data_IF_889816972351
#
_entry.id   IF_889816972351
#
_cell.length_a   1.000
_cell.length_b   1.000
_cell.length_c   1.000
_cell.angle_alpha   90.00
_cell.angle_beta   90.00
_cell.angle_gamma   90.00
#
_symmetry.space_group_name_H-M   'P 1'
#
loop_
_entity.id
_entity.type
_entity.pdbx_description
1 polymer ?
#
# COMPACT_ATOMS: atom_id res chain seq x y z
N UNK A 1 -3.35 10.93 -7.82
CA UNK A 1 -3.03 9.83 -8.69
C UNK A 1 -5.21 9.11 -7.85
N UNK A 2 -5.38 9.80 -6.97
CA UNK A 2 -6.72 9.30 -6.36
C UNK A 2 -7.45 9.78 -7.26
N UNK A 3 -7.60 11.41 -7.81
CA UNK A 3 -8.69 12.06 -8.92
C UNK A 3 -7.87 11.54 -10.08
N UNK A 4 -7.00 10.89 -10.29
CA UNK A 4 -6.85 10.28 -12.06
C UNK A 4 -7.55 8.74 -12.14
N UNK A 5 -7.82 8.23 -11.32
CA UNK A 5 -8.48 6.42 -11.36
C UNK A 5 -9.61 6.62 -11.33
N UNK A 6 -11.06 8.30 -10.69
CA UNK A 6 -11.71 8.51 -10.81
C UNK A 6 -12.71 7.02 -10.14
N UNK A 7 -13.68 6.52 -10.97
CA UNK A 7 -15.11 5.09 -10.61
C UNK A 7 -13.73 4.03 -11.38
N UNK A 8 -12.25 3.71 -11.54
CA UNK A 8 -12.00 2.56 -11.61
C UNK A 8 -11.89 1.51 -10.64
N UNK A 9 -12.99 -0.04 -10.90
CA UNK A 9 -12.55 -0.98 -9.97
C UNK A 9 -11.32 -1.79 -10.62
N UNK A 10 -11.13 -2.65 -9.73
CA UNK A 10 -9.85 -3.65 -10.35
C UNK A 10 -8.94 -3.23 -10.28
N UNK A 11 -8.53 -2.36 -9.16
CA UNK A 11 -7.27 -1.66 -9.54
C UNK A 11 -5.78 -2.68 -9.26
N UNK A 12 -4.80 -2.49 -10.04
CA UNK A 12 -3.54 -2.76 -9.84
C UNK A 12 -2.28 -1.91 -9.70
N UNK A 13 -1.90 -1.80 -8.34
CA UNK A 13 -1.13 -0.66 -8.20
C UNK A 13 0.42 -1.49 -8.19
N UNK A 14 1.36 -1.05 -8.85
CA UNK A 14 2.91 -1.08 -8.97
C UNK A 14 3.83 -0.51 -8.33
N UNK A 15 4.59 -1.10 -7.16
CA UNK A 15 5.18 0.43 -6.80
C UNK A 15 6.71 -0.96 -7.38
N UNK A 16 7.78 -0.11 -7.32
CA UNK A 16 9.02 -0.19 -7.23
C UNK A 16 9.67 0.67 -6.62
N UNK A 17 10.52 0.22 -5.52
CA UNK A 17 11.40 1.01 -4.42
C UNK A 17 12.27 1.09 -5.56
N UNK A 18 13.43 2.54 -5.42
CA UNK A 18 14.72 2.94 -5.67
C UNK A 18 15.75 2.16 -5.46
N UNK A 19 15.83 0.89 -4.78
CA UNK A 19 16.48 0.17 -4.74
C UNK A 19 15.76 -1.64 -6.34
N UNK A 20 16.36 -2.63 -5.40
CA UNK A 20 16.02 -3.86 -6.33
C UNK A 20 14.38 -4.51 -6.15
N UNK A 21 13.56 -3.74 -5.28
CA UNK A 21 12.08 -4.36 -4.73
C UNK A 21 11.40 -3.85 -5.65
N UNK A 22 10.60 -4.27 -6.24
CA UNK A 22 9.05 -4.19 -7.03
C UNK A 22 8.33 -5.14 -6.31
N UNK A 23 7.13 -4.21 -5.95
CA UNK A 23 5.69 -5.68 -5.17
C UNK A 23 4.22 -4.68 -6.04
N UNK A 24 3.06 -5.39 -5.67
CA UNK A 24 2.37 -4.44 -6.20
C UNK A 24 1.26 -4.91 -5.21
N UNK A 25 -0.37 -4.31 -5.48
CA UNK A 25 -1.22 -4.57 -4.78
C UNK A 25 -2.40 -4.59 -5.62
N UNK A 26 -3.18 -5.60 -5.62
CA UNK A 26 -4.60 -5.70 -6.89
C UNK A 26 -5.84 -5.67 -5.59
N UNK A 27 -6.65 -4.82 -5.85
CA UNK A 27 -7.73 -4.30 -5.40
C UNK A 27 -8.96 -4.58 -5.91
N UNK A 28 -10.05 -5.63 -5.19
CA UNK A 28 -11.11 -5.56 -5.94
C UNK A 28 -12.46 -5.11 -5.96
N UNK A 29 -12.33 -3.60 -6.29
CA UNK A 29 -13.05 -2.59 -5.67
C UNK A 29 -12.50 -1.29 -6.10
N UNK A 30 -12.93 -0.18 -5.70
CA UNK A 30 -12.91 1.22 -6.13
C UNK A 30 -12.31 1.91 -5.29
N UNK A 31 -11.28 2.99 -5.43
CA UNK A 31 -10.72 3.73 -4.21
C UNK A 31 -11.76 5.10 -3.79
N UNK A 32 -12.99 5.16 -3.39
CA UNK A 32 -13.82 5.82 -3.08
C UNK A 32 -13.20 7.29 -1.84
N UNK A 33 -13.20 8.28 -2.64
CA UNK A 33 -13.21 9.33 -1.77
C UNK A 33 -14.17 9.75 -0.73
N UNK A 34 -14.03 10.15 -0.01
CA UNK A 34 -14.83 10.74 0.68
C UNK A 34 -15.97 12.07 0.44
N UNK A 35 -16.91 12.37 0.69
CA UNK A 35 -17.91 13.63 0.59
C UNK A 35 -17.37 14.80 1.27
N UNK A 36 -16.72 14.54 2.68
CA UNK A 36 -16.21 15.68 3.23
C UNK A 36 -14.65 15.58 2.97
N UNK A 37 -14.00 16.81 2.81
CA UNK A 37 -12.25 16.95 2.70
C UNK A 37 -11.83 16.86 3.43
N UNK A 38 -12.13 16.50 5.04
CA UNK A 38 -11.38 16.19 6.10
C UNK A 38 -11.43 14.57 6.33
N UNK A 39 -12.56 14.20 5.49
CA UNK A 39 -13.33 13.03 6.41
C UNK A 39 -12.64 11.98 5.86
N UNK A 40 -12.57 10.77 5.99
CA UNK A 40 -12.13 9.63 5.81
C UNK A 40 -13.23 8.03 5.08
N UNK A 41 -12.60 7.69 3.99
CA UNK A 41 -13.28 6.42 4.04
C UNK A 41 -13.06 5.08 3.66
N UNK A 42 -13.91 4.16 4.05
CA UNK A 42 -13.09 2.74 4.18
C UNK A 42 -14.37 1.74 3.62
N UNK A 43 -13.51 1.21 2.09
CA UNK A 43 -14.55 0.18 1.49
C UNK A 43 -13.58 -0.93 1.68
N UNK A 44 -14.77 -1.92 2.57
CA UNK A 44 -13.81 -3.47 2.64
C UNK A 44 -14.47 -4.33 1.13
N UNK A 45 -13.26 -4.53 0.54
CA UNK A 45 -12.72 -5.30 -0.96
C UNK A 45 -11.79 -6.29 -0.49
N UNK A 46 -12.02 -7.29 -1.29
CA UNK A 46 -10.97 -8.50 -1.16
C UNK A 46 -9.86 -7.21 -1.83
N UNK A 47 -8.06 -7.70 -0.93
CA UNK A 47 -6.83 -6.96 -1.75
C UNK A 47 -6.02 -8.44 -1.53
N UNK A 48 -5.13 -8.14 -2.24
CA UNK A 48 -3.86 -9.76 -2.64
C UNK A 48 -2.62 -8.35 -3.11
N UNK A 49 -1.72 -8.81 -1.90
CA UNK A 49 -0.09 -7.89 -2.24
C UNK A 49 0.80 -9.02 -3.23
N UNK A 50 1.64 -8.65 -3.64
CA UNK A 50 2.07 -9.55 -4.30
C UNK A 50 4.07 -8.96 -4.31
N UNK A 51 4.77 -10.09 -3.77
CA UNK A 51 6.09 -9.44 -4.45
C UNK A 51 6.52 -10.13 -5.50
N UNK A 52 6.94 -8.67 -6.72
CA UNK A 52 7.02 -9.24 -7.91
C UNK A 52 8.57 -9.47 -8.30
N UNK A 53 9.60 -8.70 -7.30
CA UNK A 53 11.40 -9.01 -7.09
C UNK A 53 11.66 -8.41 -5.85
N UNK A 54 13.01 -9.29 -5.43
CA UNK A 54 14.29 -9.11 -4.70
C UNK A 54 13.65 -8.69 -3.36
N UNK A 55 12.38 -9.46 -2.70
CA UNK A 55 12.06 -9.73 -1.69
C UNK A 55 12.53 -10.90 -1.00
N UNK A 56 12.61 -11.92 -1.94
CA UNK A 56 12.78 -13.43 -1.71
C UNK A 56 13.82 -14.08 -2.52
N UNK A 57 14.88 -14.65 -2.26
CA UNK A 57 15.99 -15.28 -3.08
C UNK A 57 15.68 -16.10 -3.87
N UNK A 58 14.27 -17.18 -3.87
CA UNK A 58 14.10 -17.39 -5.18
C UNK A 58 13.64 -16.97 -6.32
N UNK A 59 13.38 -15.56 -6.06
CA UNK A 59 13.06 -14.39 -6.72
C UNK A 59 11.55 -15.56 -7.24
N UNK A 60 10.94 -14.48 -8.31
CA UNK A 60 9.73 -14.77 -9.24
C UNK A 60 8.78 -13.76 -8.33
N UNK A 61 7.68 -14.15 -8.67
CA UNK A 61 6.33 -13.70 -8.48
C UNK A 61 5.56 -14.27 -6.70
N UNK A 62 5.63 -13.96 -5.89
CA UNK A 62 5.39 -14.33 -4.52
C UNK A 62 3.74 -13.72 -3.87
N UNK A 63 2.85 -14.60 -4.17
CA UNK A 63 1.41 -13.94 -3.70
C UNK A 63 1.32 -14.11 -1.98
N UNK A 64 0.66 -12.96 -1.71
CA UNK A 64 0.97 -12.72 0.05
C UNK A 64 -0.43 -12.45 0.11
N UNK A 65 -1.13 -13.36 0.99
CA UNK A 65 -2.62 -13.46 1.31
C UNK A 65 -2.68 -12.37 2.65
N UNK A 66 -3.93 -11.70 2.28
CA UNK A 66 -4.08 -10.29 3.68
C UNK A 66 -4.84 -11.13 4.07
N UNK A 67 -5.22 -11.29 5.57
CA UNK A 67 -6.18 -11.87 6.51
C UNK A 67 -7.56 -11.27 6.03
N UNK A 68 -8.79 -11.99 5.76
CA UNK A 68 -9.75 -11.52 5.98
C UNK A 68 -10.61 -10.39 6.23
N UNK A 69 -10.30 -9.94 7.65
CA UNK A 69 -10.67 -8.77 8.48
C UNK A 69 -9.85 -7.52 8.19
N UNK A 70 -8.56 -7.81 7.67
CA UNK A 70 -7.89 -6.67 6.75
C UNK A 70 -7.85 -6.24 5.81
N UNK A 71 -8.77 -6.52 5.31
CA UNK A 71 -9.32 -6.85 3.35
C UNK A 71 -10.13 -5.73 3.53
N UNK A 72 -9.63 -4.29 3.72
CA UNK A 72 -10.15 -2.83 3.01
C UNK A 72 -9.23 -1.92 2.47
N UNK A 73 -9.89 -1.16 1.89
CA UNK A 73 -9.40 0.10 1.75
C UNK A 73 -9.60 1.34 2.06
N UNK A 74 -8.48 2.07 2.80
CA UNK A 74 -9.20 3.35 3.14
C UNK A 74 -8.71 5.09 2.99
N UNK A 75 -9.41 5.55 2.75
CA UNK A 75 -8.97 6.92 1.64
C UNK A 75 -9.34 7.83 2.79
N UNK A 76 -8.31 9.06 2.49
CA UNK A 76 -9.00 10.45 3.23
C UNK A 76 -8.89 11.12 2.33
N UNK A 77 -10.09 12.27 2.54
CA UNK A 77 -10.46 13.57 1.83
C UNK A 77 -9.08 13.91 1.44
N UNK A 78 -9.07 15.18 0.68
CA UNK A 78 -8.02 16.18 0.40
C UNK A 78 -7.14 16.68 1.47
N UNK A 79 -7.97 17.47 2.21
CA UNK A 79 -7.46 18.06 3.50
C UNK A 79 -7.48 17.01 4.67
N UNK A 80 -7.90 15.68 4.66
CA UNK A 80 -7.53 15.10 5.73
C UNK A 80 -6.23 13.52 5.59
N UNK A 81 -6.69 13.00 6.46
CA UNK A 81 -5.03 12.20 6.74
C UNK A 81 -6.33 10.53 7.03
N UNK A 82 -5.24 9.52 6.95
CA UNK A 82 -5.89 8.48 7.76
C UNK A 82 -4.50 8.11 8.71
N UNK A 83 -5.79 8.09 9.41
CA UNK A 83 -4.70 7.80 11.14
C UNK A 83 -4.12 5.82 11.36
N UNK A 84 -2.99 5.82 11.71
CA UNK A 84 -2.24 4.93 12.62
C UNK A 84 -3.05 4.81 13.54
N UNK A 85 -3.84 3.29 13.97
CA UNK A 85 -4.48 3.11 15.33
C UNK A 85 -3.40 3.88 16.53
N UNK A 86 -1.95 3.77 16.43
CA UNK A 86 -1.37 4.47 17.38
C UNK A 86 -0.79 5.73 17.58
N UNK A 87 -1.44 6.24 16.36
CA UNK A 87 -1.13 7.74 16.62
C UNK A 87 0.15 7.94 15.68
N UNK A 88 1.10 6.89 15.31
CA UNK A 88 2.56 7.06 14.90
C UNK A 88 2.38 7.03 13.38
N UNK A 89 1.74 7.46 12.56
CA UNK A 89 1.68 7.12 11.37
C UNK A 89 0.41 8.08 10.66
N UNK A 90 0.22 8.92 9.38
CA UNK A 90 -0.37 9.07 8.81
C UNK A 90 0.00 9.22 7.40
N UNK A 91 -1.21 8.81 6.47
CA UNK A 91 -0.95 8.88 4.89
C UNK A 91 -2.57 9.26 4.09
N UNK A 92 -2.70 9.32 2.99
CA UNK A 92 -3.59 9.38 2.24
C UNK A 92 -4.44 8.47 1.60
N UNK A 93 -4.11 6.90 1.49
CA UNK A 93 -4.65 5.68 1.04
C UNK A 93 -4.12 4.84 2.23
N UNK A 94 -4.59 3.83 3.20
CA UNK A 94 -4.06 2.73 3.73
C UNK A 94 -4.77 1.44 2.76
N UNK A 95 -4.14 0.68 2.50
CA UNK A 95 -4.53 -0.38 1.91
C UNK A 95 -4.00 -1.91 3.10
N UNK A 96 -5.09 -3.21 3.00
CA UNK A 96 -5.14 -4.06 3.75
C UNK A 96 -4.82 -3.93 5.15
N UNK A 97 -5.91 -2.99 5.50
CA UNK A 97 -5.84 -2.80 7.45
C UNK A 97 -4.44 -1.67 7.84
N UNK A 98 -3.87 -1.27 6.65
CA UNK A 98 -2.47 -0.32 7.53
C UNK A 98 -1.32 -1.56 7.57
N UNK A 99 -1.25 -2.19 5.88
CA UNK A 99 -0.30 -2.94 5.77
C UNK A 99 0.54 -2.29 4.33
N UNK A 100 -0.40 -1.52 3.59
CA UNK A 100 0.23 -0.47 2.69
C UNK A 100 -0.32 0.74 2.86
N UNK A 101 0.76 1.93 3.12
CA UNK A 101 0.81 3.34 2.94
C UNK A 101 0.87 4.04 1.91
N UNK A 102 -0.05 5.01 1.47
CA UNK A 102 0.32 6.14 0.35
C UNK A 102 0.39 7.48 0.14
N UNK A 103 0.91 8.04 0.42
CA UNK A 103 1.31 9.28 0.92
C UNK A 103 1.63 10.17 2.48
N UNK A 104 2.53 9.07 2.71
CA UNK A 104 2.97 9.33 3.95
C UNK A 104 3.61 7.96 4.76
N UNK A 105 5.08 7.58 5.31
CA UNK A 105 4.87 7.14 6.63
C UNK A 105 6.46 7.62 7.38
N UNK A 106 5.92 8.17 8.54
CA UNK A 106 7.04 9.14 9.25
C UNK A 106 6.39 9.65 10.59
N UNK A 107 7.43 10.51 11.22
CA UNK A 107 7.16 11.41 12.21
C UNK A 107 6.84 12.51 11.62
N UNK A 108 5.90 12.78 11.15
CA UNK A 108 5.48 13.73 10.26
C UNK A 108 4.24 14.01 9.55
N UNK A 109 3.91 15.12 9.12
CA UNK A 109 2.30 15.80 8.58
C UNK A 109 2.32 14.48 6.78
N UNK A 110 1.13 14.18 6.42
CA UNK A 110 0.88 13.83 5.51
C UNK A 110 1.56 14.41 4.45
N UNK A 111 1.78 13.69 3.41
CA UNK A 111 2.60 14.43 2.54
C UNK A 111 1.71 14.25 1.31
N UNK A 112 1.97 15.67 0.94
CA UNK A 112 0.82 16.98 0.31
C UNK A 112 0.78 16.05 -1.35
N UNK A 113 1.10 14.79 -1.24
CA UNK A 113 1.23 13.69 -2.59
C UNK A 113 1.36 12.34 -2.33
N UNK A 114 0.66 11.68 -3.18
CA UNK A 114 0.73 10.02 -3.13
C UNK A 114 2.42 9.53 -3.21
N UNK A 115 3.27 10.19 -3.28
CA UNK A 115 5.15 9.70 -3.97
C UNK A 115 5.67 8.94 -3.35
N UNK A 116 5.32 9.15 -1.95
CA UNK A 116 5.66 7.72 -0.73
C UNK A 116 4.86 6.82 -0.89
N UNK A 117 5.31 6.11 -0.65
CA UNK A 117 4.47 4.22 -0.57
C UNK A 117 5.56 3.37 0.54
N UNK A 118 4.73 2.70 1.71
CA UNK A 118 5.26 2.26 3.24
C UNK A 118 4.67 0.71 3.04
N UNK A 119 4.92 -0.32 2.34
CA UNK A 119 4.22 -1.55 2.98
C UNK A 119 4.83 -2.45 4.42
N UNK A 120 4.28 -2.75 4.70
CA UNK A 120 4.74 -3.59 5.61
C UNK A 120 3.59 -5.11 5.77
N UNK A 121 4.32 -6.46 5.71
CA UNK A 121 4.30 -7.40 5.92
C UNK A 121 4.38 -8.29 7.02
N UNK A 122 3.32 -8.64 7.51
CA UNK A 122 4.04 -9.66 8.74
C UNK A 122 4.71 -10.59 8.74
N UNK A 123 5.43 -11.63 9.00
CA UNK A 123 6.32 -12.63 8.69
C UNK A 123 5.04 -13.73 8.75
N UNK A 124 4.28 -14.22 9.40
CA UNK A 124 3.07 -14.99 9.58
C UNK A 124 2.42 -15.10 8.07
N UNK A 125 2.38 -14.25 7.42
CA UNK A 125 1.77 -14.26 6.38
C UNK A 125 2.49 -14.36 4.98
N UNK A 126 3.96 -14.19 5.36
CA UNK A 126 4.65 -14.51 4.60
C UNK A 126 4.60 -15.79 3.73
N UNK A 127 4.63 -16.42 2.20
CA UNK A 127 4.72 -17.94 1.87
C UNK A 127 5.96 -18.43 2.33
N UNK A 128 4.84 -19.80 3.10
CA UNK A 128 5.81 -20.81 3.82
C UNK A 128 6.91 -21.29 2.21
N UNK A 129 7.07 -21.09 1.16
CA UNK A 129 7.24 -21.89 0.50
C UNK A 129 8.59 -20.89 0.30
N UNK A 130 8.80 -19.78 0.25
CA UNK A 130 9.83 -18.66 0.27
C UNK A 130 11.07 -18.19 1.08
N UNK A 131 11.96 -18.26 1.28
CA UNK A 131 12.83 -17.35 1.60
C UNK A 131 12.84 -15.88 1.70
N UNK A 132 12.35 -15.38 2.21
CA UNK A 132 12.69 -13.62 2.81
C UNK A 132 14.08 -13.64 2.85
N UNK A 133 14.15 -12.54 2.40
CA UNK A 133 15.74 -11.91 2.07
C UNK A 133 15.73 -10.67 3.64
N UNK A 134 16.49 -10.44 4.34
CA UNK A 134 16.34 -9.84 5.70
C UNK A 134 16.63 -7.99 5.07
N UNK A 135 16.07 -6.96 5.12
CA UNK A 135 16.95 -5.81 4.87
C UNK A 135 17.15 -5.05 6.03
N UNK A 136 17.52 -5.95 6.86
CA UNK A 136 17.98 -5.09 8.42
C UNK A 136 16.40 -5.03 9.41
N UNK A 137 15.04 -4.89 8.49
CA UNK A 137 14.04 -4.99 9.48
C UNK A 137 13.73 -6.38 10.42
N UNK A 138 12.83 -6.39 10.76
CA UNK A 138 11.97 -7.78 11.21
C UNK A 138 10.73 -8.24 10.50
N UNK A 139 10.26 -7.36 9.62
CA UNK A 139 8.97 -7.16 8.81
C UNK A 139 9.98 -6.94 7.22
N UNK A 140 8.60 -7.25 5.92
CA UNK A 140 9.03 -6.50 4.99
C UNK A 140 8.43 -5.16 5.00
N UNK A 141 9.69 -3.84 4.97
CA UNK A 141 9.45 -2.89 4.52
C UNK A 141 9.83 -2.47 3.18
N UNK A 142 9.26 -1.87 2.12
CA UNK A 142 9.44 -1.17 1.23
C UNK A 142 8.75 0.10 1.50
N UNK A 143 10.06 1.07 0.80
CA UNK A 143 9.79 2.92 0.75
C UNK A 143 9.85 2.60 -0.97
N UNK A 144 8.61 2.98 -1.54
CA UNK A 144 9.28 3.83 -2.89
C UNK A 144 8.88 4.93 -3.15
N UNK A 145 9.19 5.70 -3.76
CA UNK A 145 8.60 6.42 -4.57
C UNK A 145 7.84 6.01 -6.03
N UNK A 146 6.41 6.91 -6.01
CA UNK A 146 5.50 6.28 -7.01
C UNK A 146 5.75 7.40 -7.89
N UNK A 147 6.30 7.15 -8.88
CA UNK A 147 5.92 8.00 -10.18
C UNK A 147 5.06 7.73 -11.34
N UNK A 148 4.30 8.91 -11.43
CA UNK A 148 2.87 8.67 -12.60
C UNK A 148 3.52 8.49 -13.86
N UNK A 149 3.06 6.96 -14.36
CA UNK A 149 3.30 6.88 -15.75
C UNK A 149 2.72 8.15 -16.69
N UNK A 150 3.86 8.34 -17.33
CA UNK A 150 3.61 9.30 -18.38
C UNK A 150 3.08 8.37 -19.85
N UNK A 151 1.91 8.91 -20.03
CA UNK A 151 1.22 8.93 -21.27
C UNK A 151 1.91 9.47 -22.26
N UNK A 152 1.88 8.68 -23.15
CA UNK A 152 2.29 9.61 -24.58
C UNK A 152 1.37 10.55 -25.07
#
# INVERSE_FOLDING_TARGET
>A
MLAKVGEAADLLLVAKDTGSHTFASHIEGQLKQPADPTGVETTFCPVTFYSISGAFEEGGIAKITVPHVEQRVTVAGTEGAVMANNGCGSGKVSIGGGRLWLGGVGEGQPGGDLRSCHQFVRRGDLPDDKAYVPDGWQWLSAVADIVPSQSP
#
